data_IF_625580464971
#
_entry.id   IF_625580464971
#
_cell.length_a   1.000
_cell.length_b   1.000
_cell.length_c   1.000
_cell.angle_alpha   90.00
_cell.angle_beta   90.00
_cell.angle_gamma   90.00
#
_symmetry.space_group_name_H-M   'P 1'
#
loop_
_entity.id
_entity.type
_entity.pdbx_description
1 polymer ?
#
# COMPACT_ATOMS: atom_id res chain seq x y z
N UNK A 1 -25.21 -12.57 -8.16
CA UNK A 1 -23.95 -14.00 -8.01
C UNK A 1 -22.85 -13.79 -9.03
N UNK A 2 -22.02 -12.98 -9.36
CA UNK A 2 -21.11 -12.65 -10.18
C UNK A 2 -19.81 -13.16 -10.22
N UNK A 3 -19.21 -13.56 -8.94
CA UNK A 3 -18.00 -13.87 -8.19
C UNK A 3 -17.18 -15.15 -8.87
N UNK A 4 -18.03 -16.03 -8.96
CA UNK A 4 -17.23 -16.92 -9.57
C UNK A 4 -17.33 -16.83 -11.22
N UNK A 5 -17.32 -15.66 -11.94
CA UNK A 5 -17.37 -16.07 -13.00
C UNK A 5 -15.69 -15.71 -13.66
N UNK A 6 -14.95 -16.78 -14.26
CA UNK A 6 -14.23 -16.19 -15.35
C UNK A 6 -13.85 -14.90 -15.58
N UNK A 7 -12.52 -14.41 -15.47
CA UNK A 7 -12.25 -12.86 -15.75
C UNK A 7 -12.37 -12.15 -13.86
N UNK A 8 -13.03 -12.50 -13.30
CA UNK A 8 -12.58 -11.71 -11.66
C UNK A 8 -11.52 -12.75 -11.23
N UNK A 9 -10.95 -11.77 -10.26
CA UNK A 9 -9.81 -12.08 -9.71
C UNK A 9 -9.92 -11.84 -8.43
N UNK A 10 -9.98 -13.25 -7.62
CA UNK A 10 -10.23 -13.40 -6.14
C UNK A 10 -9.56 -14.19 -5.00
N UNK A 11 -9.13 -13.73 -3.95
CA UNK A 11 -8.63 -14.38 -2.43
C UNK A 11 -9.85 -15.33 -2.23
N UNK A 12 -9.15 -16.26 -1.60
CA UNK A 12 -10.01 -18.26 -1.18
C UNK A 12 -9.91 -18.27 -0.23
N UNK A 13 -10.42 -18.27 1.01
CA UNK A 13 -9.85 -18.70 2.76
C UNK A 13 -10.45 -20.05 2.44
N UNK A 14 -9.77 -20.92 2.39
CA UNK A 14 -10.07 -22.22 2.45
C UNK A 14 -9.37 -23.26 3.48
N UNK A 15 -9.81 -24.02 4.40
CA UNK A 15 -8.96 -24.97 4.83
C UNK A 15 -8.24 -26.18 3.94
N UNK A 16 -7.35 -26.85 3.98
CA UNK A 16 -6.21 -27.47 3.31
C UNK A 16 -6.00 -29.30 4.15
N UNK A 17 -6.77 -30.08 3.60
CA UNK A 17 -6.50 -31.28 4.14
C UNK A 17 -5.70 -32.67 3.52
N UNK A 18 -4.48 -32.93 3.87
CA UNK A 18 -3.77 -33.81 3.38
C UNK A 18 -4.03 -35.60 3.30
N UNK A 19 -4.60 -35.82 2.40
CA UNK A 19 -4.79 -37.62 2.28
C UNK A 19 -4.08 -38.42 1.54
N UNK A 20 -2.93 -39.11 2.07
CA UNK A 20 -2.09 -39.03 1.79
C UNK A 20 -1.09 -38.51 0.89
N UNK A 21 -1.28 -38.64 -0.51
CA UNK A 21 -0.70 -37.70 -1.56
C UNK A 21 -1.60 -36.87 -2.51
N UNK A 22 -2.91 -36.63 -1.67
CA UNK A 22 -4.08 -35.82 -2.07
C UNK A 22 -4.31 -34.89 -1.07
N UNK A 23 -4.42 -33.55 -2.37
CA UNK A 23 -5.08 -32.83 -0.87
C UNK A 23 -6.28 -32.20 -1.10
N UNK A 24 -7.34 -32.25 0.04
CA UNK A 24 -8.29 -31.96 -0.30
C UNK A 24 -8.32 -29.91 -0.01
N UNK A 25 -8.99 -29.52 -0.89
CA UNK A 25 -8.87 -27.59 -0.13
C UNK A 25 -10.47 -28.02 -0.43
N UNK A 26 -11.03 -26.85 0.85
CA UNK A 26 -12.65 -26.91 1.13
C UNK A 26 -12.09 -25.12 1.08
N UNK A 27 -13.03 -24.42 0.21
CA UNK A 27 -13.59 -22.86 0.58
C UNK A 27 -14.28 -22.82 1.54
N UNK A 28 -13.78 -21.87 2.06
CA UNK A 28 -15.00 -21.21 3.53
C UNK A 28 -15.07 -19.55 3.03
N UNK A 29 -14.36 -19.10 1.97
CA UNK A 29 -15.01 -17.83 1.60
C UNK A 29 -14.43 -17.01 0.61
N UNK A 30 -15.04 -16.31 -0.43
CA UNK A 30 -14.53 -15.76 -1.57
C UNK A 30 -14.51 -14.48 -1.56
N UNK A 31 -13.83 -13.45 -1.84
CA UNK A 31 -13.77 -12.49 -1.78
C UNK A 31 -13.11 -11.50 -3.28
N UNK A 32 -13.51 -10.66 -3.81
CA UNK A 32 -12.76 -9.90 -4.97
C UNK A 32 -11.08 -9.20 -4.29
N UNK A 33 -10.39 -10.03 -5.22
CA UNK A 33 -9.17 -9.26 -4.93
C UNK A 33 -8.71 -7.87 -5.12
N UNK A 34 -9.79 -7.45 -5.92
CA UNK A 34 -10.01 -5.50 -5.38
C UNK A 34 -10.31 -5.09 -3.76
N UNK A 35 -10.80 -6.00 -3.29
CA UNK A 35 -10.88 -5.95 -1.54
C UNK A 35 -9.99 -6.43 -0.67
N UNK A 36 -8.82 -7.37 -1.34
CA UNK A 36 -7.99 -7.71 -0.27
C UNK A 36 -6.56 -6.39 0.52
N UNK A 37 -7.07 -5.35 -0.41
CA UNK A 37 -6.06 -4.37 -0.24
C UNK A 37 -7.27 -2.95 0.70
N UNK A 38 -8.40 -3.56 1.07
CA UNK A 38 -9.21 -2.74 1.74
C UNK A 38 -9.22 -3.05 3.22
N UNK A 39 -8.65 -3.77 3.62
CA UNK A 39 -8.40 -4.25 5.30
C UNK A 39 -6.87 -3.66 5.58
N UNK A 40 -5.93 -3.39 5.06
CA UNK A 40 -4.82 -3.03 5.43
C UNK A 40 -4.61 -1.70 5.77
N UNK A 41 -3.67 -1.30 6.70
CA UNK A 41 -3.19 -0.58 6.87
C UNK A 41 -2.44 0.26 5.87
N UNK A 42 -2.16 0.22 4.67
CA UNK A 42 -0.93 0.35 3.61
C UNK A 42 -0.65 1.53 3.87
N UNK A 43 0.98 1.87 4.44
CA UNK A 43 1.16 3.17 4.54
C UNK A 43 2.37 3.17 3.55
N UNK A 44 2.82 4.46 3.02
CA UNK A 44 3.86 4.60 2.59
C UNK A 44 5.39 5.27 3.72
N UNK A 45 6.49 5.01 3.71
CA UNK A 45 7.63 5.32 3.50
C UNK A 45 8.41 6.31 2.39
N UNK A 46 8.77 7.59 2.81
CA UNK A 46 9.39 8.08 2.08
C UNK A 46 10.46 8.94 2.18
N UNK A 47 11.55 8.78 1.66
CA UNK A 47 12.86 9.26 2.09
C UNK A 47 13.15 10.12 1.04
N UNK A 48 13.84 11.47 1.68
CA UNK A 48 13.83 12.65 0.73
C UNK A 48 15.12 13.40 1.13
N UNK A 49 16.32 13.90 0.51
CA UNK A 49 17.15 14.79 1.34
C UNK A 49 16.64 16.06 1.33
N UNK A 50 15.86 16.53 0.82
CA UNK A 50 15.42 18.06 0.38
C UNK A 50 13.98 18.66 1.00
N UNK A 51 13.60 19.65 1.13
CA UNK A 51 12.07 20.03 1.36
C UNK A 51 11.57 19.88 0.05
N UNK A 52 12.18 20.13 -1.46
CA UNK A 52 11.60 20.41 -2.57
C UNK A 52 10.40 19.36 -3.25
N UNK A 53 10.38 17.90 -2.85
CA UNK A 53 9.42 16.92 -3.34
C UNK A 53 8.18 17.27 -2.23
N UNK A 54 8.07 18.08 -1.14
CA UNK A 54 7.19 17.78 -0.35
C UNK A 54 5.24 18.08 -1.09
N UNK A 55 5.56 19.80 -2.16
CA UNK A 55 4.47 20.31 -2.07
C UNK A 55 3.89 19.09 -3.34
N UNK A 56 4.83 18.50 -4.54
CA UNK A 56 4.14 17.00 -5.20
C UNK A 56 3.51 15.85 -4.37
N UNK A 57 4.30 15.92 -3.57
CA UNK A 57 3.77 14.57 -2.20
C UNK A 57 2.75 15.12 -1.53
N UNK A 58 2.51 16.01 -1.33
CA UNK A 58 1.07 16.69 -0.80
C UNK A 58 -0.02 16.68 -1.24
N UNK A 59 0.31 17.28 -2.97
CA UNK A 59 -0.66 17.30 -4.06
C UNK A 59 -0.90 16.04 -4.59
N UNK A 60 0.01 14.92 -4.52
CA UNK A 60 -0.27 13.59 -5.11
C UNK A 60 -1.17 12.55 -3.82
N UNK A 61 -0.87 12.91 -2.51
CA UNK A 61 -2.11 12.49 -1.47
C UNK A 61 -3.12 13.12 -1.59
N UNK A 62 -3.52 14.52 -1.75
CA UNK A 62 -4.25 15.14 -1.95
C UNK A 62 -5.65 14.62 -3.02
N UNK A 63 -5.24 14.45 -4.20
CA UNK A 63 -5.88 13.72 -5.36
C UNK A 63 -6.32 12.77 -4.96
N UNK A 64 -5.75 11.56 -4.55
CA UNK A 64 -5.94 10.02 -3.80
C UNK A 64 -7.10 10.15 -2.89
N UNK A 65 -6.98 11.09 -2.07
CA UNK A 65 -7.91 11.58 -1.30
C UNK A 65 -8.11 10.52 0.70
N UNK A 66 -8.70 10.85 1.01
CA UNK A 66 -9.11 10.18 2.55
C UNK A 66 -8.98 8.74 2.79
N UNK A 67 -8.60 8.03 3.50
CA UNK A 67 -8.41 6.67 3.66
C UNK A 67 -7.99 6.26 4.77
N UNK A 68 -7.33 4.91 5.10
CA UNK A 68 -6.83 4.01 5.91
C UNK A 68 -5.55 4.65 6.58
N UNK A 69 -4.52 4.87 5.05
CA UNK A 69 -3.01 4.66 5.14
C UNK A 69 -2.07 5.87 5.66
N UNK A 70 -1.26 5.09 6.19
CA UNK A 70 -0.01 6.53 7.04
C UNK A 70 1.07 6.54 6.31
N UNK A 71 1.11 8.05 6.07
CA UNK A 71 2.34 8.65 5.51
C UNK A 71 3.49 8.89 6.24
N UNK A 72 4.78 8.42 5.94
CA UNK A 72 6.21 8.24 7.32
C UNK A 72 6.88 8.83 5.83
N UNK A 73 7.15 10.35 6.63
CA UNK A 73 8.48 10.86 5.54
C UNK A 73 9.98 11.31 6.32
N UNK A 74 11.03 10.73 5.67
CA UNK A 74 12.11 10.47 6.38
C UNK A 74 13.03 11.64 5.66
N UNK A 75 13.32 12.50 6.09
CA UNK A 75 14.43 13.67 5.61
C UNK A 75 15.94 13.43 5.89
N UNK A 76 16.74 12.50 5.35
CA UNK A 76 18.41 12.71 5.66
C UNK A 76 18.85 14.04 5.80
N UNK A 77 19.19 14.61 6.77
CA UNK A 77 19.93 15.74 6.74
C UNK A 77 21.67 15.50 6.94
N UNK A 78 22.13 16.40 6.92
CA UNK A 78 23.60 16.60 7.37
C UNK A 78 23.86 15.42 8.30
N UNK A 79 25.27 15.03 8.33
CA UNK A 79 26.02 14.23 9.76
C UNK A 79 25.21 13.14 10.09
N UNK A 80 24.73 12.41 9.04
CA UNK A 80 23.78 10.85 9.56
C UNK A 80 22.75 11.24 10.67
N UNK A 81 21.77 12.92 10.74
CA UNK A 81 20.97 12.73 11.22
C UNK A 81 19.64 12.47 10.54
N UNK A 82 18.71 12.00 11.17
CA UNK A 82 17.80 11.65 10.20
C UNK A 82 16.45 12.54 11.09
N UNK A 83 15.17 12.88 10.05
CA UNK A 83 14.78 13.24 10.70
C UNK A 83 13.20 12.56 10.20
N UNK A 84 11.94 11.81 11.23
CA UNK A 84 11.14 11.21 10.79
C UNK A 84 9.81 11.97 10.82
N UNK A 85 8.98 12.14 10.42
CA UNK A 85 7.87 12.77 10.58
C UNK A 85 6.86 11.71 9.97
N UNK A 86 5.30 11.89 10.45
CA UNK A 86 4.61 10.98 10.46
C UNK A 86 3.62 12.40 9.99
N UNK A 87 2.84 12.20 8.87
CA UNK A 87 2.18 13.70 8.08
C UNK A 87 0.83 13.28 8.69
N UNK A 88 0.14 14.48 9.44
CA UNK A 88 -1.37 14.69 10.01
C UNK A 88 -1.95 13.84 8.97
N UNK A 89 -2.87 12.87 9.15
CA UNK A 89 -4.08 12.14 8.61
C UNK A 89 -4.07 11.29 8.34
N UNK A 90 -4.91 10.64 7.17
CA UNK A 90 -4.86 9.16 6.50
C UNK A 90 -5.38 9.22 5.09
N UNK A 91 -4.71 8.69 4.39
CA UNK A 91 -5.13 8.90 2.98
C UNK A 91 -4.99 7.67 2.23
N UNK A 92 -6.19 7.65 1.52
CA UNK A 92 -6.00 6.40 0.21
C UNK A 92 -4.71 6.14 -0.32
N UNK A 93 -4.35 5.33 0.17
CA UNK A 93 -3.09 4.30 -0.27
C UNK A 93 -3.04 3.61 -1.50
N UNK A 94 -2.76 3.35 -2.36
CA UNK A 94 -2.68 2.56 -3.43
C UNK A 94 -1.41 1.71 -4.43
N UNK A 95 -1.48 1.16 -5.17
CA UNK A 95 0.15 0.85 -5.62
C UNK A 95 0.15 2.13 -6.75
N UNK A 96 -0.76 2.69 -7.09
CA UNK A 96 -0.51 3.68 -8.04
C UNK A 96 -0.04 5.02 -7.50
N UNK A 97 -0.90 5.48 -5.86
CA UNK A 97 0.04 6.45 -5.24
C UNK A 97 1.25 6.28 -5.11
N UNK A 98 1.38 5.24 -4.67
CA UNK A 98 3.17 4.45 -4.55
C UNK A 98 3.67 4.90 -6.02
N UNK A 99 3.70 4.60 -6.90
CA UNK A 99 4.16 4.79 -8.13
C UNK A 99 4.23 6.01 -8.25
N UNK A 100 3.50 7.12 -8.31
CA UNK A 100 3.48 8.54 -8.61
C UNK A 100 4.65 9.08 -7.55
N UNK A 101 4.20 8.92 -6.09
CA UNK A 101 5.23 9.20 -5.18
C UNK A 101 6.72 8.83 -5.97
N UNK A 102 6.97 8.12 -5.90
CA UNK A 102 8.22 7.39 -6.54
C UNK A 102 8.84 8.31 -8.08
N UNK A 103 7.75 8.77 -9.04
CA UNK A 103 8.22 9.28 -10.10
C UNK A 103 8.64 10.44 -9.56
N UNK A 104 8.16 11.32 -8.21
CA UNK A 104 8.49 12.43 -8.34
C UNK A 104 9.99 13.09 -7.74
N UNK A 105 11.03 14.39 -8.30
CA UNK A 105 11.86 14.79 -8.65
C UNK A 105 12.43 14.77 -7.21
N UNK A 106 13.32 14.33 -6.45
CA UNK A 106 14.24 14.56 -4.92
C UNK A 106 13.36 13.71 -4.77
N UNK A 107 12.95 12.40 -4.85
CA UNK A 107 12.57 11.32 -3.62
C UNK A 107 13.33 10.48 -4.18
N UNK A 108 14.05 9.54 -2.82
CA UNK A 108 15.45 8.75 -3.00
C UNK A 108 14.81 7.59 -2.93
N UNK A 109 13.84 7.32 -1.99
CA UNK A 109 13.17 6.49 -1.95
C UNK A 109 11.20 6.10 -1.57
N UNK A 110 10.99 5.08 -1.92
CA UNK A 110 9.21 4.98 -1.18
C UNK A 110 8.59 3.81 -1.52
N UNK A 111 7.83 3.29 -0.63
CA UNK A 111 8.10 1.79 -0.01
C UNK A 111 6.71 2.01 0.62
N UNK A 112 6.40 0.74 0.78
CA UNK A 112 5.14 0.27 1.46
C UNK A 112 4.98 -0.23 2.48
N UNK A 113 4.57 0.22 3.92
CA UNK A 113 4.91 -0.30 5.52
C UNK A 113 3.85 -0.29 6.09
#
# INVERSE_FOLDING_TARGET
GKLLEPGNSLMIRGAVQFEGQAARFTAQGFEPLDRATAGAELGIKVVIDSPDPLPSIKQILADAGRGKGRVEVVSRLDHGIEAQLTLQGKYAVSPDVLLAVKAVSGIIEALEI
#
